data_IF_401132893338
#
_entry.id   IF_401132893338
#
_cell.length_a   1.000
_cell.length_b   1.000
_cell.length_c   1.000
_cell.angle_alpha   90.00
_cell.angle_beta   90.00
_cell.angle_gamma   90.00
#
_symmetry.space_group_name_H-M   'P 1'
#
loop_
_entity.id
_entity.type
_entity.pdbx_description
1 polymer ?
#
# COMPACT_ATOMS: atom_id res chain seq x y z
N UNK A 1 -3.16 -5.02 8.02
CA UNK A 1 -3.81 -5.46 7.21
C UNK A 1 -2.20 -6.52 6.64
N UNK A 2 -2.28 -7.24 5.72
CA UNK A 2 -1.41 -7.73 4.86
C UNK A 2 -0.56 -7.60 3.70
N UNK A 3 -1.38 -6.01 3.52
CA UNK A 3 -1.05 -5.37 1.92
C UNK A 3 -2.13 -5.58 0.98
N UNK A 4 -1.77 -5.71 -0.05
CA UNK A 4 -2.74 -5.60 -1.16
C UNK A 4 -2.64 -7.60 -1.76
N UNK A 5 -3.22 -7.79 -2.62
CA UNK A 5 -3.62 -9.18 -2.91
C UNK A 5 -4.73 -8.52 -4.19
N UNK A 6 -4.34 -8.53 -6.19
CA UNK A 6 -5.45 -7.98 -6.94
C UNK A 6 -5.56 -9.17 -7.26
N UNK A 7 -6.05 -10.44 -6.45
CA UNK A 7 -7.16 -11.61 -6.64
C UNK A 7 -7.47 -11.38 -8.20
N UNK A 8 -6.54 -11.57 -9.31
CA UNK A 8 -7.43 -11.90 -10.39
C UNK A 8 -7.34 -13.13 -11.43
N UNK A 9 -7.96 -13.16 -12.58
CA UNK A 9 -7.64 -14.15 -13.65
C UNK A 9 -6.90 -13.11 -15.06
N UNK A 10 -7.26 -12.19 -14.55
CA UNK A 10 -6.86 -11.11 -15.63
C UNK A 10 -5.56 -10.68 -16.05
N UNK A 11 -4.44 -11.09 -16.17
CA UNK A 11 -2.47 -11.04 -15.89
C UNK A 11 -2.28 -9.48 -16.31
N UNK A 12 -2.94 -9.11 -17.65
CA UNK A 12 -2.72 -7.57 -17.92
C UNK A 12 -3.24 -6.16 -16.79
N UNK A 13 -4.53 -6.53 -15.83
CA UNK A 13 -4.39 -6.01 -15.32
C UNK A 13 -4.04 -5.80 -13.96
N UNK A 14 -3.22 -7.04 -13.62
CA UNK A 14 -2.27 -7.05 -12.59
C UNK A 14 -1.43 -5.44 -12.50
N UNK A 15 -0.37 -5.36 -12.91
CA UNK A 15 -0.23 -3.26 -12.78
C UNK A 15 -0.91 -2.76 -12.43
N UNK A 16 -1.82 -2.80 -13.50
CA UNK A 16 -3.22 -1.61 -13.10
C UNK A 16 -3.57 -1.57 -11.82
N UNK A 17 -4.50 -2.60 -11.36
CA UNK A 17 -4.24 -3.08 -9.84
C UNK A 17 -3.46 -2.51 -8.66
N UNK A 18 -2.51 -3.05 -8.98
CA UNK A 18 -1.52 -2.48 -7.67
C UNK A 18 -1.10 -0.87 -7.72
N UNK A 19 -0.72 -0.42 -8.77
CA UNK A 19 -1.22 0.70 -9.30
C UNK A 19 -2.19 2.21 -8.49
N UNK A 20 -3.33 1.18 -9.03
CA UNK A 20 -4.32 2.00 -8.14
C UNK A 20 -4.37 1.63 -6.49
N UNK A 21 -4.16 0.50 -6.13
CA UNK A 21 -4.03 0.02 -4.69
C UNK A 21 -2.91 1.19 -4.12
N UNK A 22 -1.80 1.53 -4.18
CA UNK A 22 -0.68 1.94 -4.10
C UNK A 22 -1.54 3.45 -3.89
N UNK A 23 -1.90 4.17 -4.82
CA UNK A 23 -2.55 5.44 -5.08
C UNK A 23 -3.63 5.46 -4.08
N UNK A 24 -4.34 4.94 -3.60
CA UNK A 24 -5.50 4.78 -2.52
C UNK A 24 -4.83 4.55 -1.25
N UNK A 25 -3.43 4.02 -0.64
CA UNK A 25 -2.78 3.95 0.32
C UNK A 25 -1.90 5.32 0.51
N UNK A 26 -1.26 5.64 -0.41
CA UNK A 26 -0.84 7.11 -0.33
C UNK A 26 -2.08 7.93 0.08
N UNK A 27 -3.29 8.04 -0.92
CA UNK A 27 -3.79 8.87 -0.47
C UNK A 27 -4.60 9.11 0.87
N UNK A 28 -4.85 7.76 1.39
CA UNK A 28 -5.34 7.66 2.79
C UNK A 28 -4.04 8.22 3.70
N UNK A 29 -2.63 7.67 3.35
CA UNK A 29 -1.94 8.21 4.22
C UNK A 29 -1.61 9.59 4.49
N UNK A 30 -1.68 10.73 3.28
CA UNK A 30 -1.56 11.62 2.69
C UNK A 30 -2.86 12.64 3.81
N UNK A 31 -3.96 12.36 4.16
CA UNK A 31 -4.93 12.69 4.79
C UNK A 31 -4.70 12.59 6.36
N UNK A 32 -4.17 11.50 6.94
CA UNK A 32 -3.57 11.25 7.89
C UNK A 32 -2.56 12.67 8.49
N UNK A 33 -1.35 13.22 7.18
CA UNK A 33 -0.48 13.74 7.72
C UNK A 33 -0.83 15.06 7.37
N UNK A 34 -2.02 15.37 6.84
CA UNK A 34 -2.70 16.75 6.39
C UNK A 34 -3.46 16.74 7.79
N UNK A 35 -4.23 15.78 8.37
CA UNK A 35 -4.64 15.87 10.01
C UNK A 35 -3.79 15.96 10.96
N UNK A 36 -2.26 16.31 10.63
CA UNK A 36 -1.32 15.86 11.57
C UNK A 36 -1.50 14.98 12.45
N UNK A 37 -2.07 14.15 12.17
CA UNK A 37 -2.45 12.29 12.78
C UNK A 37 -1.02 11.40 12.65
N UNK A 38 -0.73 11.88 11.63
CA UNK A 38 1.13 11.29 11.49
C UNK A 38 2.12 11.98 10.83
N UNK A 39 3.37 11.75 11.18
CA UNK A 39 4.26 12.74 10.34
C UNK A 39 4.78 12.35 8.96
N UNK A 40 5.15 13.13 8.50
CA UNK A 40 5.63 12.82 7.01
C UNK A 40 6.03 11.53 6.64
N UNK A 41 7.67 10.96 7.84
CA UNK A 41 8.50 9.99 7.68
C UNK A 41 7.37 8.75 8.14
N UNK A 42 6.89 8.82 9.14
CA UNK A 42 6.43 7.58 9.21
C UNK A 42 5.03 7.12 8.54
N UNK A 43 4.48 8.55 7.50
CA UNK A 43 3.89 8.14 6.24
C UNK A 43 4.39 7.02 5.12
N UNK A 44 5.83 7.78 4.98
CA UNK A 44 6.80 7.14 4.11
C UNK A 44 6.96 5.60 4.17
N UNK A 45 7.53 5.68 5.55
CA UNK A 45 7.88 3.91 5.78
C UNK A 45 6.18 3.59 6.14
N UNK A 46 5.52 3.43 6.35
CA UNK A 46 3.96 2.93 6.02
C UNK A 46 3.97 2.64 4.44
N UNK A 47 3.98 3.83 3.83
CA UNK A 47 4.01 3.14 2.10
C UNK A 47 4.77 2.04 1.80
N UNK A 48 5.91 2.30 2.43
CA UNK A 48 6.64 1.02 1.48
C UNK A 48 5.99 -0.72 1.98
N UNK A 49 5.89 -0.03 3.74
CA UNK A 49 6.01 -1.43 4.48
C UNK A 49 3.98 -1.92 3.67
N UNK A 50 3.05 -1.53 3.83
CA UNK A 50 1.79 -1.52 3.13
C UNK A 50 2.16 -2.13 1.38
N UNK A 51 2.97 -1.67 0.79
CA UNK A 51 3.06 -1.96 -1.02
C UNK A 51 3.72 -3.45 -0.50
N UNK A 52 4.86 -3.74 0.13
CA UNK A 52 6.05 -4.88 0.11
C UNK A 52 5.84 -5.39 1.43
N UNK A 53 6.67 -4.72 2.37
CA UNK A 53 7.37 -5.99 3.45
C UNK A 53 6.52 -6.48 3.95
N UNK A 54 5.11 -6.33 4.51
CA UNK A 54 4.28 -6.64 5.39
C UNK A 54 3.33 -7.78 4.54
N UNK A 55 3.36 -7.76 2.90
CA UNK A 55 2.94 -8.25 2.03
C UNK A 55 3.97 -10.13 2.26
N UNK A 56 4.94 -9.77 2.06
CA UNK A 56 5.96 -10.38 2.09
C UNK A 56 6.08 -11.30 3.41
N UNK A 57 6.30 -10.19 4.53
CA UNK A 57 6.19 -10.95 5.83
C UNK A 57 4.99 -12.27 6.09
N UNK A 58 3.88 -11.93 6.05
CA UNK A 58 2.63 -12.68 6.00
C UNK A 58 2.57 -13.81 5.28
N UNK A 59 2.97 -13.74 3.98
CA UNK A 59 2.93 -14.35 3.14
C UNK A 59 4.50 -15.03 3.12
N UNK A 60 5.21 -15.01 3.91
CA UNK A 60 6.65 -15.81 4.11
C UNK A 60 7.56 -15.77 3.01
N UNK A 61 7.26 -15.30 1.79
CA UNK A 61 8.30 -14.56 0.79
C UNK A 61 9.78 -14.00 0.84
#
# INVERSE_FOLDING_TARGET
TVGFNDDTRAFLSIPARHDVARRMDCRFLAGLVAEHRLTLDEAEELAVDLAYRLAKTAYRL
#
